data_IF_618855579715
#
_entry.id   IF_618855579715
#
_cell.length_a   1.000
_cell.length_b   1.000
_cell.length_c   1.000
_cell.angle_alpha   90.00
_cell.angle_beta   90.00
_cell.angle_gamma   90.00
#
_symmetry.space_group_name_H-M   'P 1'
#
loop_
_entity.id
_entity.type
_entity.pdbx_description
1 polymer ?
#
# COMPACT_ATOMS: atom_id res chain seq x y z
N UNK A 1 11.72 -2.60 15.68
CA UNK A 1 10.40 -1.30 16.04
C UNK A 1 9.55 -2.04 16.71
N UNK A 2 8.43 -1.12 17.57
CA UNK A 2 7.23 -1.76 17.91
C UNK A 2 5.82 -0.72 16.87
N UNK A 3 5.04 -1.78 15.80
CA UNK A 3 4.33 -0.78 15.47
C UNK A 3 3.08 -0.84 15.44
N UNK A 4 1.98 -0.04 15.59
CA UNK A 4 0.94 -0.40 15.32
C UNK A 4 0.03 -0.45 14.14
N UNK A 5 -0.74 -0.94 13.55
CA UNK A 5 -1.73 -0.95 12.42
C UNK A 5 -2.62 -0.60 12.59
N UNK A 6 -3.40 0.31 11.65
CA UNK A 6 -4.43 0.49 11.60
C UNK A 6 -5.48 0.58 10.08
N UNK A 7 -5.96 -0.15 10.11
CA UNK A 7 -6.66 -1.46 9.24
C UNK A 7 -5.88 -2.64 8.98
N UNK A 8 -7.13 -3.53 8.82
CA UNK A 8 -6.94 -4.87 7.98
C UNK A 8 -7.81 -4.97 7.03
N UNK A 9 -7.83 -4.42 6.61
CA UNK A 9 -7.40 -4.67 4.87
C UNK A 9 -5.92 -5.48 3.96
N UNK A 10 -6.05 -5.68 2.91
CA UNK A 10 -4.88 -6.36 1.90
C UNK A 10 -3.49 -6.06 2.28
N UNK A 11 -3.75 -4.24 1.76
CA UNK A 11 -2.28 -3.41 2.81
C UNK A 11 -1.91 -3.81 3.91
N UNK A 12 -2.61 -3.68 5.09
CA UNK A 12 -2.78 -3.78 6.27
C UNK A 12 -2.29 -5.46 6.66
N UNK A 13 -2.70 -6.29 5.89
CA UNK A 13 -2.44 -7.76 5.96
C UNK A 13 -1.12 -8.00 5.73
N UNK A 14 -0.42 -7.96 4.04
CA UNK A 14 0.62 -8.23 3.60
C UNK A 14 1.95 -7.62 4.06
N UNK A 15 1.44 -6.07 4.80
CA UNK A 15 2.36 -5.50 5.95
C UNK A 15 3.42 -5.96 6.79
N UNK A 16 1.86 -6.16 7.79
CA UNK A 16 2.13 -6.40 8.89
C UNK A 16 2.71 -8.00 8.89
N UNK A 17 2.29 -9.13 7.73
CA UNK A 17 3.31 -10.41 8.26
C UNK A 17 4.64 -10.33 7.14
N UNK A 18 4.60 -9.24 6.78
CA UNK A 18 6.22 -8.76 6.39
C UNK A 18 7.28 -8.36 7.04
N UNK A 19 6.16 -7.41 7.98
CA UNK A 19 6.89 -7.05 9.01
C UNK A 19 7.50 -7.87 10.15
N UNK A 20 6.36 -8.31 10.46
CA UNK A 20 6.45 -9.43 11.70
C UNK A 20 7.89 -10.17 11.83
N UNK A 21 8.37 -9.89 10.73
CA UNK A 21 9.64 -10.61 10.59
C UNK A 21 10.96 -10.80 12.06
N UNK A 22 10.71 -8.61 11.35
CA UNK A 22 12.35 -7.93 11.94
C UNK A 22 11.41 -7.13 12.93
N UNK A 23 10.01 -7.15 13.04
CA UNK A 23 9.52 -6.22 14.25
C UNK A 23 8.44 -6.29 14.79
N UNK A 24 8.13 -5.62 15.94
CA UNK A 24 7.05 -5.99 16.29
C UNK A 24 5.93 -5.74 16.15
N UNK A 25 4.43 -6.15 15.73
CA UNK A 25 3.18 -5.51 15.40
C UNK A 25 2.84 -6.12 17.00
N UNK A 26 2.55 -4.70 17.52
CA UNK A 26 1.87 -4.48 19.07
C UNK A 26 0.13 -4.46 18.89
N UNK A 27 -0.10 -3.61 18.13
CA UNK A 27 -1.53 -3.72 18.08
C UNK A 27 -1.71 -3.79 16.67
N UNK A 28 -3.55 -4.24 16.20
CA UNK A 28 -4.26 -4.12 14.96
C UNK A 28 -5.45 -3.56 15.51
N UNK A 29 -5.79 -2.21 15.09
CA UNK A 29 -6.97 -1.45 14.88
C UNK A 29 -7.99 -1.80 13.87
N UNK A 30 -8.94 -1.88 13.71
CA UNK A 30 -10.34 -1.96 12.81
C UNK A 30 -11.67 -1.47 13.31
N UNK A 31 -12.13 -0.67 12.29
CA UNK A 31 -13.91 -0.86 12.89
C UNK A 31 -14.45 -2.15 13.22
N UNK A 32 -14.12 -3.12 12.02
CA UNK A 32 -14.59 -4.32 12.60
C UNK A 32 -13.60 -5.44 13.17
N UNK A 33 -14.12 -5.37 14.14
CA UNK A 33 -12.68 -6.38 15.67
C UNK A 33 -12.98 -7.76 14.80
N UNK A 34 -13.53 -8.25 14.00
CA UNK A 34 -13.29 -9.80 13.57
C UNK A 34 -12.11 -9.83 12.59
N UNK A 35 -11.76 -8.78 11.84
CA UNK A 35 -11.42 -8.49 11.33
C UNK A 35 -9.24 -7.98 11.91
N UNK A 36 -9.45 -6.81 13.20
CA UNK A 36 -8.73 -6.93 13.94
C UNK A 36 -8.02 -8.19 14.51
N UNK A 37 -8.81 -9.06 14.84
CA UNK A 37 -8.46 -10.51 15.60
C UNK A 37 -8.03 -11.13 15.10
N UNK A 38 -8.52 -11.35 13.53
CA UNK A 38 -7.85 -12.72 12.15
C UNK A 38 -6.69 -11.93 12.01
N UNK A 39 -6.40 -10.59 11.99
CA UNK A 39 -5.10 -10.06 11.92
C UNK A 39 -4.33 -10.27 12.42
N UNK A 40 -4.27 -9.79 13.60
CA UNK A 40 -3.89 -9.91 14.83
C UNK A 40 -3.36 -11.44 15.64
N UNK A 41 -4.16 -11.92 15.49
CA UNK A 41 -3.49 -13.61 15.58
C UNK A 41 -2.47 -14.10 14.75
N UNK A 42 -2.27 -13.22 13.37
CA UNK A 42 -1.41 -14.01 13.15
C UNK A 42 -0.11 -13.79 12.97
N UNK A 43 -0.18 -12.16 13.68
CA UNK A 43 0.83 -11.34 14.20
C UNK A 43 1.42 -11.51 15.22
N UNK A 44 0.67 -12.26 16.11
CA UNK A 44 1.01 -11.76 17.58
C UNK A 44 0.83 -10.46 18.25
N UNK A 45 -0.30 -10.01 18.27
CA UNK A 45 -0.46 -8.76 18.29
C UNK A 45 -1.73 -8.60 19.15
N UNK A 46 -2.26 -7.42 19.96
CA UNK A 46 -3.05 -6.84 20.48
C UNK A 46 -4.77 -6.72 19.41
N UNK A 47 -5.47 -7.23 19.16
CA UNK A 47 -6.89 -6.63 18.18
C UNK A 47 -7.74 -6.04 19.30
N UNK A 48 -7.73 -4.79 18.75
CA UNK A 48 -8.83 -3.43 19.16
C UNK A 48 -9.67 -2.55 18.37
N UNK A 49 -11.09 -2.25 18.67
CA UNK A 49 -11.79 -1.53 17.97
C UNK A 49 -12.01 -0.09 17.98
N UNK A 50 -10.93 0.46 19.20
CA UNK A 50 -11.53 1.73 19.97
C UNK A 50 -10.22 2.57 19.55
N UNK A 51 -10.40 3.84 19.11
CA UNK A 51 -9.08 4.30 18.99
C UNK A 51 -8.27 5.16 20.66
N UNK A 52 -9.61 4.50 21.83
CA UNK A 52 -8.85 5.19 23.72
C UNK A 52 -8.41 4.35 23.23
N UNK A 53 -8.38 2.80 22.82
CA UNK A 53 -7.46 1.95 23.41
C UNK A 53 -5.75 1.17 22.75
N UNK A 54 -5.21 2.37 22.31
CA UNK A 54 -3.86 2.85 21.48
C UNK A 54 -3.08 2.73 22.76
N UNK A 55 -2.07 2.15 22.01
CA UNK A 55 -0.98 1.71 23.09
C UNK A 55 0.16 3.21 22.57
N UNK A 56 0.16 4.59 23.72
CA UNK A 56 1.42 5.49 23.09
C UNK A 56 2.91 4.94 23.37
N UNK A 57 2.86 3.65 23.70
CA UNK A 57 4.66 2.96 23.53
C UNK A 57 4.29 2.43 21.91
N UNK A 58 4.29 2.91 21.36
CA UNK A 58 4.39 2.46 20.08
C UNK A 58 5.80 3.58 19.22
N UNK A 59 6.49 2.97 18.16
CA UNK A 59 7.48 3.74 17.81
C UNK A 59 6.87 4.28 16.55
N UNK A 60 5.68 3.62 16.39
CA UNK A 60 5.39 3.84 14.65
C UNK A 60 4.30 3.42 14.48
N UNK A 61 3.26 4.08 14.33
CA UNK A 61 1.78 4.05 13.72
C UNK A 61 1.50 4.12 11.85
N UNK A 62 1.07 2.89 11.48
CA UNK A 62 1.05 2.87 10.26
C UNK A 62 -0.81 3.00 9.86
N UNK A 63 -1.06 3.80 9.17
CA UNK A 63 -2.87 3.65 8.82
C UNK A 63 -2.46 3.56 6.91
N UNK A 64 -3.07 1.68 7.23
CA UNK A 64 -3.62 1.03 6.48
C UNK A 64 -4.68 1.07 6.06
N UNK A 65 -5.67 2.07 4.96
CA UNK A 65 -6.65 2.30 5.02
C UNK A 65 -7.23 2.71 3.90
N UNK A 66 -8.44 3.30 3.56
CA UNK A 66 -8.71 3.72 2.03
C UNK A 66 -8.60 5.22 2.61
N UNK A 67 -8.55 5.85 1.18
CA UNK A 67 -7.78 7.05 0.89
C UNK A 67 -8.46 7.73 1.25
N UNK A 68 -9.92 7.99 1.31
CA UNK A 68 -10.92 8.84 1.77
C UNK A 68 -11.12 8.39 3.25
N UNK A 69 -10.51 7.70 4.25
CA UNK A 69 -10.48 7.83 5.17
C UNK A 69 -9.67 8.02 6.11
N UNK A 70 -8.09 8.46 5.54
CA UNK A 70 -6.93 8.68 6.40
C UNK A 70 -7.14 9.84 7.20
N UNK A 71 -7.58 10.80 6.78
CA UNK A 71 -7.69 12.20 7.06
C UNK A 71 -8.70 12.16 8.76
N UNK A 72 -10.18 11.25 8.41
CA UNK A 72 -10.74 10.80 10.11
C UNK A 72 -10.08 10.00 10.92
N UNK A 73 -9.14 8.46 10.34
CA UNK A 73 -8.64 8.63 11.29
C UNK A 73 -7.67 9.08 11.44
N UNK A 74 -6.46 9.94 10.93
CA UNK A 74 -5.60 11.00 11.15
C UNK A 74 -5.91 11.74 12.52
N UNK A 75 -7.25 12.29 12.46
CA UNK A 75 -7.55 13.36 13.39
C UNK A 75 -8.03 12.24 14.71
N UNK A 76 -8.41 11.52 14.54
CA UNK A 76 -9.71 10.85 15.91
C UNK A 76 -8.34 9.82 16.34
N UNK A 77 -6.98 10.04 16.09
CA UNK A 77 -5.83 8.78 16.91
C UNK A 77 -4.69 10.19 17.28
N UNK A 78 -5.13 11.52 16.84
CA UNK A 78 -3.79 12.28 17.29
C UNK A 78 -3.86 12.74 18.82
N UNK A 79 -5.20 12.81 19.82
CA UNK A 79 -5.07 12.71 21.33
C UNK A 79 -4.63 11.84 22.04
N UNK A 80 -3.80 10.31 21.15
CA UNK A 80 -3.68 9.39 22.03
C UNK A 80 -1.90 9.33 21.42
N UNK A 81 -1.99 9.78 20.06
CA UNK A 81 -0.28 9.45 19.80
C UNK A 81 0.10 10.82 19.54
N UNK A 82 0.65 11.52 20.52
CA UNK A 82 0.90 13.13 20.22
C UNK A 82 2.74 13.18 20.04
N UNK A 83 3.47 11.72 20.24
CA UNK A 83 5.18 11.67 20.02
C UNK A 83 5.40 10.42 19.10
N UNK A 84 4.50 10.28 18.33
CA UNK A 84 4.70 9.17 17.91
C UNK A 84 5.08 9.11 16.08
N UNK A 85 5.75 8.49 15.57
CA UNK A 85 5.40 8.68 14.05
C UNK A 85 4.62 8.16 13.61
N UNK A 86 3.15 8.66 12.50
CA UNK A 86 2.37 8.31 12.12
C UNK A 86 3.12 8.70 10.51
N UNK A 87 2.52 6.94 9.71
CA UNK A 87 2.61 7.01 7.75
C UNK A 87 1.48 6.88 8.00
N UNK A 88 0.69 6.95 6.37
CA UNK A 88 -0.21 6.44 6.01
C UNK A 88 0.77 5.72 4.67
N UNK A 89 0.06 4.69 3.85
CA UNK A 89 0.19 3.57 2.92
C UNK A 89 -0.08 4.27 1.64
N UNK A 90 -1.05 5.05 1.35
CA UNK A 90 -1.54 5.85 0.35
C UNK A 90 -0.89 5.91 -0.71
N UNK A 91 -0.93 5.85 -2.07
CA UNK A 91 -0.14 6.60 -3.49
C UNK A 91 -0.83 7.99 -3.69
N UNK A 92 -1.49 7.87 -3.15
CA UNK A 92 -2.83 9.22 -3.88
C UNK A 92 -2.87 10.62 -2.74
N UNK A 93 -2.45 10.17 -1.73
CA UNK A 93 -2.68 11.07 -0.40
C UNK A 93 -1.38 11.83 -0.03
N UNK A 94 -1.31 13.39 0.04
CA UNK A 94 -0.81 13.86 0.54
C UNK A 94 -0.57 14.17 1.90
N UNK A 95 1.06 14.19 2.42
CA UNK A 95 1.60 13.84 3.82
C UNK A 95 1.14 15.12 4.45
N UNK A 96 0.85 16.12 3.95
CA UNK A 96 -0.08 17.11 4.81
C UNK A 96 -1.12 16.75 5.57
N UNK A 97 -1.90 15.82 5.16
CA UNK A 97 -3.19 15.04 5.46
C UNK A 97 -2.64 14.55 7.12
N UNK A 98 -1.77 14.12 7.05
CA UNK A 98 -1.31 13.78 8.54
C UNK A 98 -0.74 14.77 9.29
N UNK A 99 0.02 15.66 8.53
CA UNK A 99 0.70 17.20 9.19
C UNK A 99 0.25 18.13 9.72
N UNK A 100 -1.43 17.97 9.77
CA UNK A 100 -2.62 19.10 9.96
C UNK A 100 -2.64 18.37 11.60
N UNK A 101 -2.23 16.88 11.63
CA UNK A 101 -2.81 16.42 13.22
C UNK A 101 -1.50 15.82 13.85
N UNK A 102 -0.69 15.49 13.34
CA UNK A 102 0.75 14.84 13.65
C UNK A 102 1.84 15.46 13.53
N UNK A 103 2.58 15.97 14.56
CA UNK A 103 4.37 16.55 14.26
C UNK A 103 4.95 15.57 13.75
N UNK A 104 4.98 14.46 13.97
CA UNK A 104 5.80 13.68 13.43
C UNK A 104 4.54 12.85 12.24
N UNK A 105 5.01 12.99 10.64
CA UNK A 105 3.79 12.65 9.72
C UNK A 105 4.92 11.94 8.73
N UNK A 106 4.29 10.94 7.94
CA UNK A 106 4.62 10.58 7.29
C UNK A 106 4.24 9.36 6.37
N UNK A 107 5.00 8.59 4.95
CA UNK A 107 4.52 7.80 3.87
C UNK A 107 4.98 6.57 3.86
N UNK A 108 4.82 5.83 4.14
CA UNK A 108 5.51 4.39 4.04
C UNK A 108 4.65 3.78 2.49
N UNK A 109 4.62 4.18 1.41
CA UNK A 109 3.82 3.51 0.07
C UNK A 109 4.49 2.85 -0.40
N UNK A 110 3.85 0.90 -0.44
CA UNK A 110 4.60 0.52 -1.55
C UNK A 110 4.04 0.12 -2.69
N UNK A 111 4.52 0.41 -4.10
CA UNK A 111 3.63 0.44 -5.44
C UNK A 111 4.09 -1.33 -5.55
N UNK A 112 2.32 -1.59 -5.77
CA UNK A 112 2.07 -3.41 -5.35
C UNK A 112 0.67 -3.54 -5.75
N UNK A 113 0.11 -4.04 -6.69
CA UNK A 113 -1.27 -4.84 -6.37
C UNK A 113 -1.56 -5.75 -5.17
N UNK A 114 -2.40 -5.57 -4.46
CA UNK A 114 -2.30 -6.58 -3.45
C UNK A 114 -3.47 -7.88 -3.49
N UNK A 115 -3.17 -8.65 -3.36
CA UNK A 115 -4.38 -9.79 -3.40
C UNK A 115 -4.15 -10.80 -2.19
N UNK A 116 -5.07 -10.97 -0.94
CA UNK A 116 -4.80 -11.98 -0.50
C UNK A 116 -4.27 -13.16 -0.48
N UNK A 117 -4.88 -13.98 -1.88
CA UNK A 117 -4.23 -15.10 -2.58
C UNK A 117 -2.98 -15.03 -2.97
N UNK A 118 -2.15 -13.95 -2.93
CA UNK A 118 -1.29 -13.90 -3.90
C UNK A 118 0.14 -13.45 -3.04
N UNK A 119 1.08 -14.15 -2.67
CA UNK A 119 2.09 -13.54 -1.92
C UNK A 119 3.31 -12.16 -2.84
N UNK A 120 3.48 -11.61 -2.22
CA UNK A 120 3.77 -10.31 -2.43
C UNK A 120 6.05 -10.47 -2.60
N UNK A 121 6.60 -10.37 -3.85
CA UNK A 121 7.91 -10.28 -3.72
C UNK A 121 8.31 -9.02 -3.32
N UNK A 122 8.40 -8.99 -2.01
CA UNK A 122 9.04 -7.72 -1.33
C UNK A 122 10.23 -6.89 -1.76
N UNK A 123 11.28 -7.78 -1.52
CA UNK A 123 12.83 -7.54 -2.05
C UNK A 123 11.98 -6.69 -3.28
N UNK A 124 11.82 -7.04 -4.26
CA UNK A 124 11.61 -6.22 -5.48
C UNK A 124 10.74 -5.35 -5.63
N UNK A 125 9.41 -5.20 -4.40
CA UNK A 125 8.85 -3.96 -4.46
C UNK A 125 8.94 -2.96 -4.08
N UNK A 126 9.00 -2.01 -5.46
CA UNK A 126 9.20 -0.43 -5.04
C UNK A 126 8.80 0.08 -3.61
N UNK A 127 9.29 0.93 -2.80
CA UNK A 127 8.79 1.37 -1.90
C UNK A 127 8.90 2.57 -1.43
N UNK A 128 7.96 3.94 -0.89
CA UNK A 128 8.55 5.28 -1.31
C UNK A 128 7.96 5.67 -0.20
N UNK A 129 9.35 6.51 0.37
CA UNK A 129 8.74 6.89 2.00
C UNK A 129 9.32 8.90 2.01
N UNK A 130 8.24 9.25 2.48
CA UNK A 130 8.38 10.75 2.76
C UNK A 130 8.09 10.81 4.39
N UNK A 131 8.60 11.95 5.10
CA UNK A 131 8.71 12.39 6.29
C UNK A 131 8.59 14.06 6.08
N UNK A 132 7.60 14.62 7.46
CA UNK A 132 7.94 16.11 7.82
C UNK A 132 9.22 16.05 8.68
N UNK A 133 9.48 15.12 8.82
CA UNK A 133 10.58 15.66 10.19
C UNK A 133 11.96 15.04 9.42
N UNK A 134 13.19 15.54 9.31
CA UNK A 134 13.86 14.71 8.30
C UNK A 134 14.70 13.51 9.34
N UNK A 135 14.88 13.98 10.69
CA UNK A 135 14.77 12.40 11.34
C UNK A 135 14.15 11.13 11.32
N UNK A 136 12.90 11.42 10.41
CA UNK A 136 12.39 10.72 10.40
C UNK A 136 12.40 9.69 9.02
N UNK A 137 13.00 9.89 8.40
CA UNK A 137 13.24 9.63 6.88
C UNK A 137 14.44 8.78 7.37
N UNK A 138 15.67 8.49 8.09
CA UNK A 138 16.60 7.09 8.69
C UNK A 138 15.54 6.29 9.15
N UNK A 139 14.62 6.18 9.46
CA UNK A 139 14.00 5.39 10.51
C UNK A 139 12.80 4.70 9.56
N UNK A 140 12.33 5.59 8.45
CA UNK A 140 11.65 4.82 6.99
C UNK A 140 12.16 4.14 6.20
N UNK A 141 13.60 4.60 5.44
CA UNK A 141 14.78 4.02 4.97
C UNK A 141 15.26 2.46 6.20
N UNK A 142 15.28 2.62 7.41
CA UNK A 142 15.70 1.21 8.12
C UNK A 142 14.51 0.45 7.99
N UNK A 143 12.77 0.91 8.17
CA UNK A 143 11.89 0.09 8.26
C UNK A 143 11.70 -0.36 6.51
N UNK A 144 11.87 0.29 5.45
CA UNK A 144 12.10 -0.19 4.24
C UNK A 144 12.89 -1.22 3.82
N UNK A 145 14.13 -0.70 4.02
CA UNK A 145 15.28 -1.76 3.84
C UNK A 145 15.26 -3.24 4.33
N UNK A 146 14.04 -3.14 5.42
CA UNK A 146 14.18 -4.60 6.20
C UNK A 146 13.11 -5.32 5.42
N UNK A 147 12.10 -4.99 4.05
CA UNK A 147 11.61 -5.93 3.19
C UNK A 147 11.57 -5.42 1.60
N UNK A 148 12.54 -4.50 1.43
CA UNK A 148 12.30 -3.58 -0.04
C UNK A 148 14.12 -3.43 -0.25
N UNK A 149 15.15 -4.38 -1.49
CA UNK A 149 15.80 -3.41 -2.21
C UNK A 149 15.65 -2.24 -2.61
N UNK A 150 14.70 -1.82 -2.89
CA UNK A 150 13.84 -0.87 -4.00
C UNK A 150 13.70 0.03 -3.12
N UNK A 151 14.13 1.12 -2.25
CA UNK A 151 13.28 2.12 -1.30
C UNK A 151 13.91 3.34 -1.72
N UNK A 152 12.83 4.29 -1.83
CA UNK A 152 12.86 5.65 -2.71
C UNK A 152 12.50 6.77 -2.11
N UNK A 153 13.14 7.86 -1.82
CA UNK A 153 12.29 8.98 -1.17
C UNK A 153 12.04 9.85 -2.25
N UNK A 154 10.62 9.91 -2.16
CA UNK A 154 9.50 10.85 -2.93
C UNK A 154 8.81 11.35 -2.58
N UNK A 155 8.95 13.09 -3.25
CA UNK A 155 8.24 13.62 -2.66
C UNK A 155 6.27 13.56 -2.69
N UNK A 156 5.38 13.97 -2.34
CA UNK A 156 4.05 13.99 -1.99
C UNK A 156 3.67 13.66 -3.95
N UNK A 157 4.31 14.84 -4.66
CA UNK A 157 3.47 15.08 -6.26
C UNK A 157 4.27 14.08 -6.71
N UNK A 158 5.02 13.99 -6.38
CA UNK A 158 5.94 12.78 -7.49
C UNK A 158 5.49 11.26 -7.27
N UNK A 159 5.30 10.74 -5.91
CA UNK A 159 4.08 9.80 -5.69
C UNK A 159 3.05 9.52 -6.43
N UNK A 160 2.51 11.04 -6.20
CA UNK A 160 0.66 11.20 -6.84
C UNK A 160 0.82 10.91 -8.45
N UNK A 161 1.94 10.88 -8.92
CA UNK A 161 2.58 11.32 -10.08
C UNK A 161 2.44 9.60 -10.89
N UNK A 162 3.39 8.79 -9.90
CA UNK A 162 3.58 8.05 -9.88
C UNK A 162 2.47 6.24 -9.79
N UNK A 163 1.73 6.82 -8.82
CA UNK A 163 0.43 6.37 -8.20
C UNK A 163 -0.67 6.39 -9.70
N UNK A 164 -0.90 7.70 -10.25
CA UNK A 164 -1.33 7.91 -11.63
C UNK A 164 -1.09 7.18 -12.79
N UNK A 165 0.09 6.89 -12.75
CA UNK A 165 1.09 6.35 -14.03
C UNK A 165 0.74 4.73 -13.76
N UNK A 166 0.60 4.38 -12.53
CA UNK A 166 0.30 2.94 -12.28
C UNK A 166 -1.11 2.48 -12.38
N UNK A 167 -2.26 3.19 -12.39
CA UNK A 167 -3.26 3.43 -12.34
C UNK A 167 -3.68 3.34 -13.76
N UNK A 168 -3.28 3.82 -15.08
CA UNK A 168 -3.08 3.59 -16.23
C UNK A 168 -2.60 2.36 -16.53
N UNK A 169 -0.69 1.91 -15.81
CA UNK A 169 -0.24 0.63 -16.14
C UNK A 169 -1.26 -0.77 -16.19
N UNK A 170 -2.18 -0.64 -15.11
CA UNK A 170 -2.33 -1.76 -14.43
C UNK A 170 -3.56 -1.67 -14.07
N UNK A 171 -4.39 -0.96 -13.54
CA UNK A 171 -5.85 -0.66 -13.18
C UNK A 171 -6.99 -0.46 -13.93
N UNK A 172 -6.52 -0.14 -15.57
CA UNK A 172 -7.18 0.04 -16.95
C UNK A 172 -7.12 -0.67 -17.11
N UNK A 173 -5.43 -1.60 -17.18
CA UNK A 173 -5.18 -2.66 -17.94
C UNK A 173 -6.29 -3.79 -17.38
N UNK A 174 -6.52 -3.85 -16.53
CA UNK A 174 -7.16 -4.93 -15.82
C UNK A 174 -8.77 -4.83 -16.68
N UNK A 175 -9.41 -3.87 -16.51
CA UNK A 175 -10.27 -3.35 -16.42
C UNK A 175 -10.77 -3.81 -18.15
N UNK A 176 -9.34 -3.05 -18.66
CA UNK A 176 -9.20 -3.97 -20.28
C UNK A 176 -9.51 -5.20 -20.46
N UNK A 177 -8.67 -5.90 -19.63
CA UNK A 177 -9.23 -7.34 -19.40
C UNK A 177 -10.39 -8.11 -19.47
N UNK A 178 -11.17 -7.45 -18.08
CA UNK A 178 -12.46 -7.71 -17.74
C UNK A 178 -13.50 -7.44 -19.28
N UNK A 179 -13.19 -6.40 -19.95
CA UNK A 179 -14.06 -6.19 -21.42
C UNK A 179 -13.70 -6.96 -22.28
N UNK A 180 -12.42 -7.70 -22.49
CA UNK A 180 -12.13 -8.43 -23.33
C UNK A 180 -12.56 -10.10 -23.15
N UNK A 181 -13.07 -10.22 -21.78
CA UNK A 181 -13.52 -11.54 -21.36
C UNK A 181 -14.89 -11.79 -21.75
N UNK A 182 -15.71 -10.40 -21.20
CA UNK A 182 -16.95 -10.23 -21.54
C UNK A 182 -17.76 -10.28 -23.03
N UNK A 183 -16.43 -9.65 -23.86
CA UNK A 183 -16.25 -9.89 -25.68
C UNK A 183 -16.09 -11.67 -25.75
N UNK A 184 -15.74 -12.19 -25.52
CA UNK A 184 -15.45 -13.66 -25.91
C UNK A 184 -16.33 -14.52 -24.98
N UNK A 185 -16.73 -14.15 -24.03
CA UNK A 185 -17.87 -14.66 -23.58
C UNK A 185 -19.29 -14.93 -24.26
N UNK A 186 -19.60 -13.98 -24.80
CA UNK A 186 -20.58 -13.31 -25.53
C UNK A 186 -20.63 -14.64 -26.71
N UNK A 187 -19.71 -15.12 -27.28
CA UNK A 187 -19.42 -15.97 -28.52
C UNK A 187 -18.89 -17.72 -27.57
N UNK A 188 -19.13 -17.68 -26.45
CA UNK A 188 -18.28 -18.78 -25.75
C UNK A 188 -16.98 -19.56 -26.46
N UNK A 189 -16.23 -18.53 -26.31
CA UNK A 189 -15.13 -18.61 -26.62
C UNK A 189 -14.02 -18.54 -25.43
N UNK A 190 -13.33 -18.82 -25.18
CA UNK A 190 -12.36 -19.49 -23.77
C UNK A 190 -11.35 -18.16 -23.82
N UNK A 191 -11.46 -17.82 -22.60
CA UNK A 191 -10.39 -16.14 -22.21
C UNK A 191 -9.16 -16.64 -22.40
N UNK A 192 -8.77 -18.17 -21.92
CA UNK A 192 -7.53 -18.55 -22.09
C UNK A 192 -6.44 -18.34 -23.24
N UNK A 193 -7.49 -18.53 -24.33
CA UNK A 193 -6.44 -18.37 -25.76
C UNK A 193 -5.82 -16.81 -25.86
N UNK A 194 -5.95 -15.89 -25.01
CA UNK A 194 -5.53 -14.37 -24.97
C UNK A 194 -4.64 -14.45 -23.68
N UNK A 195 -4.25 -15.19 -23.33
CA UNK A 195 -2.93 -15.34 -22.21
C UNK A 195 -1.74 -15.23 -22.94
N UNK A 196 -1.45 -15.88 -23.69
CA UNK A 196 0.07 -15.46 -24.42
C UNK A 196 0.01 -14.03 -24.86
N UNK A 197 -1.34 -13.44 -25.17
CA UNK A 197 -0.85 -12.09 -26.34
C UNK A 197 -0.76 -11.20 -25.01
N UNK A 198 -1.36 -11.67 -23.73
CA UNK A 198 -1.60 -10.69 -22.56
C UNK A 198 -0.06 -10.63 -22.68
N UNK A 199 0.57 -11.77 -22.11
CA UNK A 199 1.66 -11.93 -21.15
C UNK A 199 3.11 -11.12 -22.31
N UNK A 200 3.10 -11.02 -23.81
CA UNK A 200 3.82 -10.48 -24.87
C UNK A 200 3.39 -9.08 -24.71
N UNK A 201 2.39 -8.49 -24.58
CA UNK A 201 2.41 -7.13 -24.36
C UNK A 201 2.91 -6.54 -23.53
N UNK A 202 3.11 -7.05 -22.03
CA UNK A 202 3.27 -6.99 -20.83
C UNK A 202 4.77 -6.74 -21.44
N UNK A 203 5.32 -8.26 -21.83
CA UNK A 203 6.65 -8.04 -22.14
C UNK A 203 7.66 -6.92 -22.70
N UNK A 204 6.58 -7.08 -23.73
CA UNK A 204 7.50 -4.95 -24.92
C UNK A 204 6.87 -3.96 -24.42
N UNK A 205 6.32 -4.11 -23.07
CA UNK A 205 5.89 -2.81 -22.63
C UNK A 205 7.21 -2.24 -21.87
N UNK A 206 7.60 -3.36 -21.23
CA UNK A 206 9.15 -3.50 -20.41
C UNK A 206 10.18 -3.58 -20.55
N UNK A 207 10.09 -4.16 -21.48
CA UNK A 207 11.36 -4.13 -22.98
C UNK A 207 11.97 -3.16 -23.62
N UNK A 208 10.52 -2.44 -23.87
CA UNK A 208 10.74 -1.06 -25.10
C UNK A 208 9.40 0.30 -24.86
N UNK A 209 10.13 1.24 -25.39
CA UNK A 209 9.15 2.36 -25.09
C UNK A 209 7.86 1.67 -25.81
N UNK A 210 6.55 2.43 -25.00
CA UNK A 210 5.32 1.96 -25.09
C UNK A 210 4.66 2.17 -26.36
N UNK A 211 5.18 3.79 -26.90
CA UNK A 211 4.56 4.32 -28.14
C UNK A 211 5.62 3.46 -29.26
N UNK A 212 6.67 2.76 -29.11
CA UNK A 212 7.37 2.42 -30.50
C UNK A 212 6.71 0.93 -30.37
N UNK A 213 5.98 0.43 -29.88
CA UNK A 213 5.47 -0.83 -29.02
C UNK A 213 4.03 -1.17 -29.83
N UNK A 214 3.61 -0.08 -30.13
CA UNK A 214 1.63 -0.24 -30.76
C UNK A 214 1.91 -0.64 -32.15
N UNK A 215 1.12 -1.79 -32.24
CA UNK A 215 0.85 -2.48 -33.24
C UNK A 215 -0.74 -3.00 -33.53
N UNK A 216 -1.10 -2.14 -34.70
CA UNK A 216 -2.60 -1.87 -35.17
C UNK A 216 -3.52 -0.56 -34.45
N UNK A 217 -4.70 -0.10 -34.69
CA UNK A 217 -5.30 0.84 -34.46
C UNK A 217 -5.98 0.53 -32.78
N UNK A 218 -5.27 1.58 -32.16
CA UNK A 218 -5.99 1.63 -30.71
C UNK A 218 -5.95 3.23 -30.29
N UNK A 219 -6.67 4.11 -31.56
CA UNK A 219 -7.54 4.98 -31.77
C UNK A 219 -8.79 5.20 -31.82
#
# INVERSE_FOLDING_TARGET
MRITLIGAGRVATHLALALKTQHQIVQVLSRNLDHAQYLAHQVNAQAIDQVTQLNPQTDMVIIAVSDQAIAEVSESIAPYLTENLVVHTSGSTNISVLGQSHQRAGVFYPLQTFSLEREIAWQETPLFIEATLYKDIDLLIELANSLSNRVYHYSSKQRQTLHLAAVFACNFSNYCYDMAKQVVDAEQVDFSLLYPLILETANKATQNEPKQMQTGPAM
#
